data_IF_096955224889
#
_entry.id   IF_096955224889
#
_cell.length_a   1.000
_cell.length_b   1.000
_cell.length_c   1.000
_cell.angle_alpha   90.00
_cell.angle_beta   90.00
_cell.angle_gamma   90.00
#
_symmetry.space_group_name_H-M   'P 1'
#
loop_
_entity.id
_entity.type
_entity.pdbx_description
1 polymer ?
#
# COMPACT_ATOMS: atom_id res chain seq x y z
N UNK A 1 37.83 -19.61 -1.38
CA UNK A 1 36.99 -19.09 -0.21
C UNK A 1 35.21 -19.11 -1.86
N UNK A 2 34.76 -20.13 -1.62
CA UNK A 2 33.89 -20.07 -2.86
C UNK A 2 32.34 -19.13 -2.31
N UNK A 3 32.31 -18.39 -3.22
CA UNK A 3 31.27 -17.31 -3.28
C UNK A 3 30.28 -17.84 -2.93
N UNK A 4 29.37 -17.51 -1.41
CA UNK A 4 28.31 -18.15 -1.16
C UNK A 4 26.68 -17.74 -1.64
N UNK A 5 27.08 -16.42 -2.51
CA UNK A 5 26.31 -15.84 -3.31
C UNK A 5 25.70 -16.14 -4.85
N UNK A 6 26.24 -17.61 -5.18
CA UNK A 6 26.03 -18.00 -6.59
C UNK A 6 24.68 -19.26 -6.14
N UNK A 7 24.16 -19.05 -5.22
CA UNK A 7 22.83 -19.68 -5.15
C UNK A 7 21.36 -18.92 -5.25
N UNK A 8 21.47 -17.47 -5.37
CA UNK A 8 20.60 -16.75 -5.81
C UNK A 8 20.51 -17.10 -7.23
N UNK A 9 19.49 -17.73 -8.18
CA UNK A 9 19.18 -17.97 -9.10
C UNK A 9 19.23 -16.31 -9.98
N UNK A 10 18.92 -16.20 -11.22
CA UNK A 10 18.78 -15.26 -12.26
C UNK A 10 17.77 -14.42 -11.95
N UNK A 11 17.63 -13.34 -11.69
CA UNK A 11 16.52 -12.71 -11.47
C UNK A 11 15.68 -12.85 -12.51
N UNK A 12 14.27 -13.00 -12.49
CA UNK A 12 13.12 -13.34 -13.45
C UNK A 12 13.59 -12.19 -14.38
N UNK A 13 13.29 -12.22 -15.99
CA UNK A 13 13.08 -11.47 -16.84
C UNK A 13 11.79 -11.19 -16.65
N UNK A 14 11.24 -10.32 -17.52
CA UNK A 14 9.86 -9.15 -17.44
C UNK A 14 9.01 -9.84 -17.96
N UNK A 15 8.99 -10.91 -18.82
CA UNK A 15 8.42 -12.10 -19.34
C UNK A 15 7.80 -13.25 -18.80
N UNK A 16 8.81 -13.72 -17.64
CA UNK A 16 8.49 -14.55 -16.15
C UNK A 16 7.59 -14.12 -15.44
N UNK A 17 7.79 -12.82 -15.11
CA UNK A 17 6.59 -12.34 -14.09
C UNK A 17 5.55 -11.84 -14.77
N UNK A 18 5.24 -11.95 -16.44
CA UNK A 18 3.69 -11.27 -16.45
C UNK A 18 3.41 -13.05 -16.74
N UNK A 19 3.94 -14.13 -16.52
CA UNK A 19 3.37 -15.36 -16.80
C UNK A 19 3.01 -15.83 -15.18
N UNK A 20 3.33 -14.84 -14.14
CA UNK A 20 3.29 -15.45 -12.57
C UNK A 20 1.69 -14.51 -12.40
N UNK A 21 1.13 -13.76 -14.19
CA UNK A 21 -0.51 -12.90 -13.65
C UNK A 21 -1.14 -13.48 -14.49
N UNK A 22 -1.82 -14.85 -14.64
CA UNK A 22 -2.14 -15.34 -15.60
C UNK A 22 -3.76 -14.64 -15.79
N UNK A 23 -4.59 -13.51 -15.21
CA UNK A 23 -5.54 -13.10 -15.91
C UNK A 23 -4.76 -11.33 -16.08
N UNK A 24 -6.11 -10.67 -16.60
CA UNK A 24 -6.01 -8.89 -16.47
C UNK A 24 -5.02 -8.82 -15.81
N UNK A 25 -3.93 -7.91 -16.07
CA UNK A 25 -2.89 -7.32 -15.21
C UNK A 25 -3.90 -6.09 -15.02
N UNK A 26 -3.96 -6.34 -13.36
CA UNK A 26 -4.30 -5.05 -12.98
C UNK A 26 -3.33 -3.59 -13.08
N UNK A 27 -2.16 -4.28 -12.34
CA UNK A 27 -1.09 -3.01 -11.78
C UNK A 27 0.05 -3.63 -12.49
N UNK A 28 0.87 -2.85 -13.47
CA UNK A 28 1.89 -2.41 -13.97
C UNK A 28 3.07 -1.88 -13.88
N UNK A 29 3.98 -2.55 -13.71
CA UNK A 29 5.37 -1.71 -13.07
C UNK A 29 6.14 -1.80 -14.31
N UNK A 30 7.18 -0.84 -14.92
CA UNK A 30 8.23 -1.02 -16.09
C UNK A 30 9.28 0.22 -15.79
N UNK A 31 10.71 -0.86 -16.04
CA UNK A 31 11.64 0.32 -15.78
C UNK A 31 11.72 0.99 -14.30
N UNK A 32 11.33 0.93 -13.33
CA UNK A 32 11.14 1.80 -12.55
C UNK A 32 12.42 1.86 -11.41
N UNK A 33 12.66 3.23 -11.99
CA UNK A 33 14.21 3.57 -11.05
C UNK A 33 13.08 4.74 -9.77
N UNK A 34 13.64 4.46 -8.58
CA UNK A 34 12.74 5.39 -7.92
C UNK A 34 13.48 5.21 -6.29
N UNK A 35 13.33 6.18 -5.64
CA UNK A 35 14.18 6.56 -4.32
C UNK A 35 13.43 7.63 -3.29
N UNK A 36 14.57 7.80 -2.42
CA UNK A 36 14.15 9.45 -1.67
C UNK A 36 15.21 10.63 -1.49
N UNK A 37 14.66 11.85 -1.58
CA UNK A 37 15.59 12.57 -2.50
C UNK A 37 16.22 12.46 -3.54
N UNK A 38 18.14 12.19 -3.48
CA UNK A 38 18.93 11.54 -4.88
C UNK A 38 19.00 10.15 -5.05
N UNK A 39 18.63 10.00 -3.68
CA UNK A 39 19.16 8.38 -3.58
C UNK A 39 18.02 7.56 -3.98
N UNK A 40 18.99 7.03 -5.33
CA UNK A 40 18.25 5.55 -6.14
C UNK A 40 18.13 4.59 -5.39
N UNK A 41 17.28 3.77 -5.31
CA UNK A 41 16.94 2.57 -4.49
C UNK A 41 16.32 1.25 -5.54
N UNK A 42 15.36 1.70 -6.05
CA UNK A 42 15.27 0.97 -6.91
C UNK A 42 15.71 1.13 -8.26
N UNK A 43 16.22 0.08 -9.09
CA UNK A 43 16.72 0.05 -10.78
C UNK A 43 16.00 -0.86 -11.68
N UNK A 44 15.51 -0.63 -12.58
CA UNK A 44 15.06 -1.03 -13.55
C UNK A 44 13.81 -2.43 -12.95
N UNK A 45 13.13 -2.11 -11.78
CA UNK A 45 12.11 -2.51 -11.50
C UNK A 45 11.14 -3.02 -11.78
N UNK A 46 10.47 -4.11 -12.42
CA UNK A 46 9.78 -4.37 -13.00
C UNK A 46 8.59 -5.77 -11.89
N UNK A 47 6.90 -4.99 -12.28
CA UNK A 47 6.22 -6.14 -11.62
C UNK A 47 4.69 -5.92 -12.40
N UNK A 48 4.19 -7.30 -12.49
CA UNK A 48 2.82 -7.07 -12.62
C UNK A 48 1.68 -7.78 -11.38
N UNK A 49 0.75 -7.35 -11.47
CA UNK A 49 -0.34 -7.64 -10.43
C UNK A 49 -1.86 -7.83 -11.04
N UNK A 50 -2.35 -9.00 -11.26
CA UNK A 50 -3.79 -9.05 -11.73
C UNK A 50 -4.82 -8.48 -11.12
N UNK A 51 -5.85 -8.55 -11.28
CA UNK A 51 -6.96 -8.56 -10.57
C UNK A 51 -7.55 -9.52 -9.59
N UNK A 52 -8.09 -9.09 -8.44
CA UNK A 52 -7.92 -10.28 -7.57
C UNK A 52 -7.01 -10.81 -6.85
N UNK A 53 -5.70 -10.93 -7.04
CA UNK A 53 -4.32 -11.06 -6.60
C UNK A 53 -3.68 -10.78 -5.42
N UNK A 54 -3.60 -11.49 -4.62
CA UNK A 54 -3.00 -11.05 -3.41
C UNK A 54 -1.31 -11.43 -4.03
N UNK A 55 -0.14 -10.48 -3.70
CA UNK A 55 0.90 -10.02 -3.75
C UNK A 55 1.97 -10.19 -2.70
N UNK A 56 2.60 -11.09 -1.95
CA UNK A 56 3.79 -11.17 -0.97
C UNK A 56 5.17 -10.92 -1.36
N UNK A 57 5.75 -9.41 -0.93
CA UNK A 57 6.98 -8.89 -1.36
C UNK A 57 7.66 -9.54 -0.16
N UNK A 58 8.93 -10.46 -0.52
CA UNK A 58 9.38 -11.38 0.65
C UNK A 58 11.00 -10.80 0.37
N UNK A 59 11.66 -10.48 1.24
CA UNK A 59 13.48 -10.26 1.37
C UNK A 59 13.81 -9.80 2.33
N UNK A 60 15.50 -9.70 2.28
CA UNK A 60 15.93 -8.97 3.74
C UNK A 60 15.68 -7.57 4.01
N UNK A 61 16.16 -7.22 5.49
CA UNK A 61 15.91 -5.65 5.60
C UNK A 61 16.92 -5.03 4.34
N UNK A 62 16.45 -3.60 4.15
CA UNK A 62 16.99 -3.18 2.49
C UNK A 62 16.65 -3.37 1.42
N UNK A 63 16.07 -4.59 1.11
CA UNK A 63 16.02 -5.01 -0.28
C UNK A 63 14.70 -4.03 -1.41
N UNK A 64 15.00 -2.91 -0.71
CA UNK A 64 13.57 -1.98 -1.38
C UNK A 64 12.27 -2.26 -1.23
N UNK A 65 11.34 -3.30 -0.61
CA UNK A 65 9.84 -3.85 -0.36
C UNK A 65 9.10 -2.37 -0.11
N UNK A 66 9.28 -1.47 1.10
CA UNK A 66 8.64 -0.80 1.39
C UNK A 66 8.94 0.47 0.19
N UNK A 67 10.13 0.48 -0.45
CA UNK A 67 10.40 1.69 -1.91
C UNK A 67 9.65 1.12 -2.83
N UNK A 68 9.17 -0.08 -3.35
CA UNK A 68 8.10 -0.50 -4.14
C UNK A 68 6.68 0.17 -3.52
N UNK A 69 6.15 -0.34 -2.65
CA UNK A 69 4.75 0.32 -1.83
C UNK A 69 5.18 1.36 -2.17
N UNK A 70 5.77 2.39 -1.56
CA UNK A 70 6.07 4.03 -1.54
C UNK A 70 6.02 4.28 -2.64
N UNK A 71 6.53 3.66 -3.71
CA UNK A 71 6.52 4.83 -5.39
C UNK A 71 5.33 3.75 -5.85
N UNK A 72 4.44 3.40 -5.50
CA UNK A 72 3.41 2.82 -6.28
C UNK A 72 2.35 3.74 -5.59
N UNK A 73 2.36 4.37 -4.20
CA UNK A 73 1.15 4.72 -3.83
C UNK A 73 1.91 6.32 -3.82
N UNK A 74 3.09 6.66 -4.15
CA UNK A 74 3.62 7.99 -3.90
C UNK A 74 4.26 8.92 -3.34
N UNK A 75 4.93 8.04 -2.25
CA UNK A 75 6.10 8.37 -1.38
C UNK A 75 7.63 8.51 -1.82
N UNK A 76 7.92 8.26 -2.92
CA UNK A 76 9.00 8.52 -3.22
C UNK A 76 9.20 9.26 -4.68
N UNK A 77 10.78 9.50 -5.23
CA UNK A 77 10.84 10.12 -6.56
C UNK A 77 10.95 8.89 -7.30
N UNK A 78 10.24 9.19 -8.57
CA UNK A 78 10.64 8.39 -9.57
C UNK A 78 11.42 9.22 -10.29
N UNK A 79 12.37 8.21 -10.32
CA UNK A 79 13.40 8.69 -11.41
C UNK A 79 13.38 8.63 -13.31
N UNK A 80 12.89 7.50 -13.26
CA UNK A 80 12.54 6.44 -14.50
C UNK A 80 11.64 5.32 -14.34
N UNK A 81 11.08 5.82 -15.51
CA UNK A 81 9.56 4.33 -15.79
C UNK A 81 8.10 4.51 -15.53
N UNK A 82 7.47 3.69 -15.12
CA UNK A 82 5.90 4.18 -15.40
C UNK A 82 5.10 3.24 -14.30
N UNK A 83 4.43 3.49 -13.55
CA UNK A 83 3.50 3.10 -12.83
C UNK A 83 1.89 3.02 -13.62
N UNK A 84 1.51 1.85 -13.50
CA UNK A 84 -0.14 2.48 -14.68
C UNK A 84 -1.18 0.99 -14.22
N UNK A 85 -1.90 1.44 -13.50
CA UNK A 85 -3.38 0.90 -13.15
C UNK A 85 -4.63 0.56 -13.99
N UNK A 86 -4.72 -0.65 -14.88
CA UNK A 86 -6.03 -0.86 -15.94
C UNK A 86 -5.48 -0.37 -16.98
N UNK A 87 -4.22 0.05 -17.41
CA UNK A 87 -3.69 0.58 -18.17
C UNK A 87 -3.15 1.91 -18.33
N UNK A 88 -4.21 2.61 -17.19
CA UNK A 88 -3.82 4.04 -17.41
C UNK A 88 -2.45 4.60 -16.29
N UNK A 89 -1.85 5.53 -16.86
CA UNK A 89 -0.96 5.70 -15.80
C UNK A 89 -0.50 6.61 -14.69
N UNK A 90 -0.50 6.50 -13.95
CA UNK A 90 -0.47 6.69 -12.30
C UNK A 90 0.77 7.36 -11.72
N UNK A 91 2.10 7.19 -12.41
CA UNK A 91 3.31 7.77 -11.99
C UNK A 91 3.46 9.01 -11.22
N UNK A 92 2.49 10.00 -11.78
CA UNK A 92 2.71 11.33 -11.72
C UNK A 92 1.39 12.15 -10.73
N UNK A 93 0.79 11.02 -9.98
CA UNK A 93 -0.29 11.65 -9.51
C UNK A 93 -0.09 11.47 -8.04
N UNK A 94 -0.21 12.36 -7.43
CA UNK A 94 -0.69 12.23 -5.61
C UNK A 94 -1.29 11.58 -4.86
N UNK A 95 -0.79 10.92 -3.79
CA UNK A 95 -1.18 9.84 -2.91
C UNK A 95 -3.02 10.38 -2.87
N UNK A 96 -3.21 12.08 -2.57
CA UNK A 96 -4.57 11.43 -2.53
C UNK A 96 -4.80 11.57 -3.59
N UNK A 97 -4.56 11.68 -4.78
CA UNK A 97 -5.11 11.64 -6.48
C UNK A 97 -5.46 9.75 -6.42
N UNK A 98 -4.32 9.48 -6.39
CA UNK A 98 -4.31 7.89 -6.35
C UNK A 98 -5.47 7.41 -5.20
N UNK A 99 -5.75 7.62 -4.27
CA UNK A 99 -6.68 7.49 -3.10
C UNK A 99 -7.96 7.97 -3.72
N UNK A 100 -8.03 8.63 -4.01
CA UNK A 100 -9.39 9.35 -4.58
C UNK A 100 -9.89 9.20 -6.22
N UNK A 101 -9.36 8.89 -6.98
CA UNK A 101 -9.39 8.80 -8.10
C UNK A 101 -9.26 7.25 -8.92
N UNK A 102 -8.22 6.47 -7.86
CA UNK A 102 -7.55 4.84 -8.63
C UNK A 102 -7.97 4.24 -7.38
N UNK A 103 -8.20 4.41 -6.51
CA UNK A 103 -8.53 3.45 -5.28
C UNK A 103 -7.71 3.13 -4.74
N UNK A 104 -6.47 3.49 -4.70
CA UNK A 104 -5.15 2.77 -3.95
C UNK A 104 -4.89 3.02 -2.70
N UNK A 105 -5.43 2.66 -1.49
CA UNK A 105 -5.11 2.91 -0.20
C UNK A 105 -3.87 2.45 0.35
N UNK A 106 -2.84 3.27 0.89
CA UNK A 106 -1.77 2.34 2.18
C UNK A 106 -2.02 2.14 3.21
N UNK A 107 -1.74 1.43 3.94
CA UNK A 107 -1.70 1.08 5.46
C UNK A 107 -0.33 1.00 5.70
N UNK A 108 -0.35 2.05 6.13
CA UNK A 108 1.45 2.35 7.58
C UNK A 108 1.34 0.97 8.41
N UNK A 109 2.41 0.51 8.33
CA UNK A 109 3.26 -0.36 9.37
C UNK A 109 2.94 -0.12 11.24
N UNK A 110 3.15 1.11 11.02
CA UNK A 110 3.09 2.09 12.79
C UNK A 110 2.24 3.28 12.04
N UNK A 111 1.56 3.75 13.83
CA UNK A 111 1.10 5.01 13.07
C UNK A 111 -0.44 4.91 12.67
N UNK A 112 -0.85 3.77 12.28
CA UNK A 112 -2.13 3.49 11.29
C UNK A 112 -3.31 4.19 12.03
N UNK A 113 -3.12 4.56 12.97
CA UNK A 113 -4.62 5.49 14.09
C UNK A 113 -3.93 6.59 14.26
N UNK A 114 -4.78 7.62 14.84
CA UNK A 114 -5.31 8.87 15.82
C UNK A 114 -5.20 8.26 17.25
N UNK A 115 -4.13 8.02 17.70
CA UNK A 115 -4.07 7.52 19.66
C UNK A 115 -5.31 8.07 20.54
N UNK A 116 -5.07 9.77 20.64
CA UNK A 116 -5.67 10.38 21.19
C UNK A 116 -7.40 11.10 20.34
N UNK A 117 -7.83 10.09 19.26
CA UNK A 117 -8.75 9.96 18.99
C UNK A 117 -9.66 8.74 19.53
N UNK A 118 -11.37 8.96 19.50
CA UNK A 118 -11.99 7.93 19.03
C UNK A 118 -12.13 6.45 18.19
N UNK A 119 -12.15 5.56 18.48
CA UNK A 119 -12.55 4.30 17.38
C UNK A 119 -13.74 5.11 16.34
N UNK A 120 -14.61 6.00 16.72
CA UNK A 120 -15.68 6.25 15.69
C UNK A 120 -14.78 7.25 14.84
N UNK A 121 -14.34 8.30 15.61
CA UNK A 121 -13.53 9.53 15.00
C UNK A 121 -12.30 9.07 13.80
N UNK A 122 -11.79 7.94 14.40
CA UNK A 122 -10.81 7.05 13.58
C UNK A 122 -11.49 7.11 12.34
N UNK A 123 -12.29 6.47 12.49
CA UNK A 123 -13.52 6.00 11.14
C UNK A 123 -13.77 7.12 10.44
N UNK A 124 -14.19 8.24 10.68
CA UNK A 124 -14.69 9.52 10.37
C UNK A 124 -13.26 9.77 9.46
N UNK A 125 -12.27 10.14 10.44
CA UNK A 125 -10.94 10.46 9.36
C UNK A 125 -10.84 9.87 8.03
N UNK A 126 -11.08 8.37 7.88
CA UNK A 126 -11.00 7.53 6.75
C UNK A 126 -12.04 8.05 5.79
N UNK A 127 -13.04 8.77 6.61
CA UNK A 127 -14.02 9.56 4.93
C UNK A 127 -13.62 11.00 4.89
N UNK A 128 -12.59 11.19 5.39
CA UNK A 128 -12.21 12.69 4.91
C UNK A 128 -12.09 13.06 3.42
N UNK A 129 -11.68 11.92 2.28
CA UNK A 129 -11.80 11.92 0.86
C UNK A 129 -13.26 11.76 0.48
N UNK A 130 -14.16 11.72 0.95
CA UNK A 130 -15.57 11.45 0.41
C UNK A 130 -16.03 13.20 0.23
N UNK A 131 -16.69 13.38 -0.41
CA UNK A 131 -17.43 15.20 -1.39
C UNK A 131 -18.69 15.29 -0.12
N UNK A 132 -19.27 14.68 0.85
CA UNK A 132 -20.13 14.90 1.49
C UNK A 132 -20.09 13.89 2.81
N UNK A 133 -20.01 14.71 3.56
CA UNK A 133 -19.71 14.10 5.25
C UNK A 133 -20.89 13.17 5.83
N UNK A 134 -21.91 13.30 5.05
CA UNK A 134 -22.76 12.41 5.15
C UNK A 134 -22.61 11.20 5.15
N UNK A 135 -21.90 11.16 3.35
CA UNK A 135 -21.36 9.30 3.09
C UNK A 135 -20.48 9.16 4.30
N UNK A 136 -19.70 9.88 4.73
CA UNK A 136 -18.56 9.33 5.79
C UNK A 136 -19.36 8.94 6.92
N UNK A 137 -20.52 9.39 7.51
CA UNK A 137 -20.58 8.97 8.94
C UNK A 137 -21.98 7.79 8.55
N UNK A 138 -22.34 7.46 7.31
CA UNK A 138 -23.23 6.11 6.59
C UNK A 138 -22.03 5.32 6.87
N UNK A 139 -20.88 4.98 6.01
CA UNK A 139 -19.66 4.13 6.05
C UNK A 139 -19.07 3.83 7.06
N UNK A 140 -18.76 4.75 8.02
CA UNK A 140 -18.20 4.52 9.30
C UNK A 140 -19.23 3.82 10.37
N UNK A 141 -20.63 4.48 10.68
CA UNK A 141 -21.65 2.95 10.94
C UNK A 141 -21.54 1.96 10.71
N UNK A 142 -21.86 1.62 9.26
CA UNK A 142 -21.33 0.13 8.58
C UNK A 142 -20.44 -0.49 8.58
N UNK A 143 -19.35 0.14 9.49
CA UNK A 143 -18.30 -0.64 9.87
C UNK A 143 -18.36 -0.72 10.91
N UNK A 144 -19.20 -0.15 11.89
CA UNK A 144 -19.38 -0.42 13.82
C UNK A 144 -20.32 -1.27 13.55
N UNK A 145 -21.34 -1.68 12.70
CA UNK A 145 -22.39 -2.65 12.94
C UNK A 145 -21.15 -3.76 12.01
N UNK A 146 -20.76 -3.74 11.17
CA UNK A 146 -20.15 -5.09 10.89
C UNK A 146 -18.90 -5.76 11.54
N UNK A 147 -18.50 -5.02 12.92
CA UNK A 147 -17.30 -5.14 13.60
C UNK A 147 -17.79 -5.12 14.95
N UNK A 148 -18.39 -5.43 15.55
CA UNK A 148 -19.08 -5.47 17.05
C UNK A 148 -17.83 -4.78 17.90
N UNK A 149 -16.99 -5.75 17.98
CA UNK A 149 -15.26 -5.49 18.90
C UNK A 149 -15.03 -3.53 18.72
N UNK A 150 -15.51 -3.52 17.27
CA UNK A 150 -15.50 -1.08 17.41
C UNK A 150 -16.58 -0.96 17.97
N UNK A 151 -18.06 -1.79 17.32
CA UNK A 151 -19.06 -0.92 17.53
C UNK A 151 -19.37 -0.82 19.16
N UNK A 152 -19.08 -2.20 20.11
CA UNK A 152 -18.66 -1.64 21.71
C UNK A 152 -17.72 -0.56 22.13
N UNK A 153 -17.28 -0.57 21.43
CA UNK A 153 -15.54 0.49 21.76
C UNK A 153 -15.82 1.93 20.82
N UNK A 154 -16.65 2.56 20.42
CA UNK A 154 -17.08 3.62 19.22
C UNK A 154 -16.46 4.55 20.14
N UNK A 155 -16.62 4.89 21.14
CA UNK A 155 -16.23 5.63 21.88
C UNK A 155 -15.03 6.07 23.15
N UNK A 156 -14.54 4.94 22.57
CA UNK A 156 -13.39 4.71 23.78
C UNK A 156 -12.50 5.08 22.75
N UNK A 157 -10.98 5.78 23.39
CA UNK A 157 -9.72 6.41 22.61
C UNK A 157 -9.18 5.17 21.95
N UNK A 158 -8.79 5.45 20.65
CA UNK A 158 -7.54 4.21 20.27
C UNK A 158 -6.47 3.83 20.65
N UNK A 159 -5.97 4.66 21.62
CA UNK A 159 -4.66 3.85 22.32
C UNK A 159 -5.17 3.23 23.04
N UNK A 160 -6.13 2.85 23.35
CA UNK A 160 -6.18 1.72 24.72
C UNK A 160 -7.20 0.31 24.01
N UNK A 161 -7.48 0.64 22.68
CA UNK A 161 -7.82 -0.29 21.84
C UNK A 161 -6.21 -1.53 21.45
N UNK A 162 -5.63 -0.18 21.22
CA UNK A 162 -4.05 -0.98 20.53
C UNK A 162 -3.15 -1.40 21.84
N UNK A 163 -3.20 -1.40 23.47
CA UNK A 163 -2.24 -1.48 23.99
C UNK A 163 -3.43 -2.86 24.94
N UNK A 164 -4.12 -3.50 24.00
CA UNK A 164 -4.39 -4.83 24.59
C UNK A 164 -4.07 -5.68 23.63
N UNK A 165 -3.49 -5.59 22.32
CA UNK A 165 -3.01 -6.05 21.51
C UNK A 165 -1.21 -6.46 21.55
N UNK A 166 -0.67 -5.48 22.19
CA UNK A 166 0.59 -5.88 22.78
C UNK A 166 0.55 -6.85 24.15
N UNK A 167 -0.19 -6.93 24.46
CA UNK A 167 -0.47 -8.08 25.84
C UNK A 167 -0.10 -9.51 25.76
N UNK A 168 0.24 -9.65 24.19
CA UNK A 168 0.52 -11.37 24.51
C UNK A 168 1.30 -11.72 23.91
#
# INVERSE_FOLDING_TARGET
MSNQYEVLGKAPVAEDLKTLSPNDVHLTIKNLNAGYGKMEILHNFELFVSKAQSLCLIGPNGAGKSTILHSIYGFTNIFNGKIEIDGKEITKLSPAEKLKSVGIAYILQDNSVFPDMTVEENLLMGGFIKDKTEDSFEEAEKILQKYDRLGNRRNQLAKFYLVEKEGY
#
